data_IF_220038002372
#
_entry.id   IF_220038002372
#
_cell.length_a   1.000
_cell.length_b   1.000
_cell.length_c   1.000
_cell.angle_alpha   90.00
_cell.angle_beta   90.00
_cell.angle_gamma   90.00
#
_symmetry.space_group_name_H-M   'P 1'
#
loop_
_entity.id
_entity.type
_entity.pdbx_description
1 polymer ?
#
# COMPACT_ATOMS: atom_id res chain seq x y z
N UNK A 1 17.44 -31.98 36.94
CA UNK A 1 16.81 -31.77 35.53
C UNK A 1 16.73 -29.94 35.50
N UNK A 2 16.01 -29.69 36.77
CA UNK A 2 15.16 -28.07 36.56
C UNK A 2 16.49 -27.14 36.20
N UNK A 3 17.64 -27.30 37.53
CA UNK A 3 18.91 -26.32 37.19
C UNK A 3 19.73 -26.39 36.12
N UNK A 4 19.90 -28.06 35.11
CA UNK A 4 20.33 -27.76 33.72
C UNK A 4 19.77 -26.63 33.09
N UNK A 5 18.01 -26.62 32.99
CA UNK A 5 17.63 -25.99 31.63
C UNK A 5 17.79 -24.46 32.40
N UNK A 6 17.81 -24.06 33.51
CA UNK A 6 18.30 -22.89 34.12
C UNK A 6 19.41 -21.83 33.84
N UNK A 7 20.51 -22.89 33.97
CA UNK A 7 21.73 -22.71 33.40
C UNK A 7 22.11 -22.42 31.75
N UNK A 8 21.15 -23.76 30.99
CA UNK A 8 20.97 -23.55 29.60
C UNK A 8 20.59 -22.11 29.27
N UNK A 9 19.35 -21.65 29.76
CA UNK A 9 18.39 -20.39 29.11
C UNK A 9 19.37 -18.97 29.57
N UNK A 10 20.10 -19.19 30.77
CA UNK A 10 21.24 -18.22 31.00
C UNK A 10 22.35 -17.79 30.20
N UNK A 11 23.14 -19.14 29.87
CA UNK A 11 23.92 -18.86 28.84
C UNK A 11 23.81 -18.27 27.85
N UNK A 12 22.21 -19.23 26.68
CA UNK A 12 21.85 -18.82 25.33
C UNK A 12 21.30 -17.06 25.42
N UNK A 13 21.02 -16.82 26.99
CA UNK A 13 20.47 -14.98 26.86
C UNK A 13 21.86 -13.97 26.89
N UNK A 14 23.25 -15.20 27.29
CA UNK A 14 24.09 -14.04 27.49
C UNK A 14 24.67 -14.39 25.92
N UNK A 15 24.64 -15.09 25.03
CA UNK A 15 25.11 -15.33 23.57
C UNK A 15 24.47 -14.29 22.89
N UNK A 16 23.06 -14.41 22.80
CA UNK A 16 22.59 -13.64 22.29
C UNK A 16 22.72 -11.99 22.57
N UNK A 17 23.26 -11.87 24.05
CA UNK A 17 22.90 -10.56 24.26
C UNK A 17 24.89 -9.83 23.90
N UNK A 18 25.60 -10.69 24.01
CA UNK A 18 26.73 -10.33 23.12
C UNK A 18 27.10 -10.55 22.03
N UNK A 19 27.29 -12.01 21.93
CA UNK A 19 27.46 -12.58 20.37
C UNK A 19 26.37 -11.87 19.44
N UNK A 20 25.25 -11.73 19.30
CA UNK A 20 24.47 -11.98 18.53
C UNK A 20 24.32 -10.16 18.41
N UNK A 21 24.60 -9.48 19.67
CA UNK A 21 24.20 -8.26 19.32
C UNK A 21 24.27 -7.12 18.21
N UNK A 22 25.53 -7.13 17.25
CA UNK A 22 25.41 -6.36 15.90
C UNK A 22 23.80 -7.08 15.24
N UNK A 23 24.12 -8.29 15.03
CA UNK A 23 23.10 -9.02 14.03
C UNK A 23 21.76 -8.35 14.53
N UNK A 24 21.06 -8.16 16.01
CA UNK A 24 19.99 -7.33 15.87
C UNK A 24 19.79 -6.15 16.18
N UNK A 25 21.13 -5.50 16.50
CA UNK A 25 21.22 -4.29 16.27
C UNK A 25 20.77 -3.78 14.84
N UNK A 26 21.13 -4.47 13.68
CA UNK A 26 21.11 -4.49 11.90
C UNK A 26 19.73 -4.54 11.73
N UNK A 27 19.09 -5.56 12.50
CA UNK A 27 17.48 -6.19 12.34
C UNK A 27 16.69 -4.86 12.91
N UNK A 28 16.97 -4.44 13.98
CA UNK A 28 15.90 -3.04 14.71
C UNK A 28 16.44 -2.20 13.86
N UNK A 29 17.07 -1.65 13.70
CA UNK A 29 17.96 -0.33 12.31
C UNK A 29 16.92 -0.57 11.20
N UNK A 30 16.62 -1.69 10.52
CA UNK A 30 16.38 -2.10 9.49
C UNK A 30 14.49 -1.77 9.60
N UNK A 31 13.92 -1.81 10.85
CA UNK A 31 12.48 -1.65 11.27
C UNK A 31 12.39 0.02 12.27
N UNK A 32 13.39 -0.03 12.65
CA UNK A 32 12.85 1.70 13.24
C UNK A 32 13.57 2.94 12.07
N UNK A 33 12.58 3.29 11.16
CA UNK A 33 13.35 4.57 10.61
C UNK A 33 13.00 5.58 11.20
N UNK A 34 14.10 5.68 11.61
CA UNK A 34 14.53 7.31 11.76
C UNK A 34 13.97 8.79 10.46
N UNK A 35 13.82 9.44 11.89
CA UNK A 35 13.58 11.04 10.47
C UNK A 35 12.94 10.48 9.46
N UNK A 36 11.72 9.93 9.35
CA UNK A 36 10.42 9.80 8.48
C UNK A 36 10.06 11.29 8.28
N UNK A 37 10.47 11.93 7.88
CA UNK A 37 9.42 13.05 6.99
C UNK A 37 8.10 12.81 6.76
N UNK A 38 6.90 13.12 7.13
CA UNK A 38 5.35 12.76 7.47
C UNK A 38 5.28 14.25 6.80
N UNK A 39 4.86 14.35 5.30
CA UNK A 39 3.96 15.27 4.85
C UNK A 39 2.76 15.84 5.85
N UNK A 40 2.28 16.44 5.78
CA UNK A 40 0.98 17.12 6.28
C UNK A 40 0.10 16.74 5.46
N UNK A 41 -1.21 16.81 5.52
CA UNK A 41 -2.59 16.67 5.24
C UNK A 41 -3.07 17.97 4.82
N UNK A 42 -3.24 18.99 3.56
CA UNK A 42 -4.04 20.23 3.75
C UNK A 42 -5.68 19.75 4.49
N UNK A 43 -6.23 21.18 5.24
CA UNK A 43 -7.41 21.01 5.69
C UNK A 43 -8.22 21.54 4.31
N UNK A 44 -9.73 21.37 4.99
CA UNK A 44 -10.37 21.85 4.00
C UNK A 44 -10.99 23.06 3.77
N UNK A 45 -10.62 23.38 2.93
CA UNK A 45 -11.39 25.35 2.25
C UNK A 45 -13.07 24.86 2.26
N UNK A 46 -13.93 26.08 2.86
CA UNK A 46 -15.06 26.03 3.19
C UNK A 46 -15.33 27.33 3.07
N UNK A 47 -16.78 27.87 1.96
CA UNK A 47 -17.13 29.02 2.14
C UNK A 47 -18.09 29.62 2.89
N UNK A 48 -18.10 31.09 3.62
CA UNK A 48 -19.56 31.47 4.42
C UNK A 48 -20.71 30.74 4.52
N UNK A 49 -21.24 30.18 3.44
CA UNK A 49 -22.37 28.89 3.33
C UNK A 49 -22.28 28.04 3.72
N UNK A 50 -20.83 27.68 4.41
CA UNK A 50 -20.88 26.38 4.69
C UNK A 50 -19.92 24.85 3.95
N UNK A 51 -20.29 25.41 2.59
CA UNK A 51 -20.30 24.63 0.92
C UNK A 51 -18.38 24.50 0.84
N UNK A 52 -18.00 22.93 0.55
CA UNK A 52 -16.77 22.46 0.37
C UNK A 52 -16.43 23.01 -0.92
N UNK A 53 -15.26 24.41 -0.41
CA UNK A 53 -14.43 24.61 -1.39
C UNK A 53 -13.37 24.14 -2.10
N UNK A 54 -12.59 23.64 -1.46
CA UNK A 54 -11.49 22.31 -2.12
C UNK A 54 -11.44 21.31 -0.45
N UNK A 55 -10.70 19.87 -0.96
CA UNK A 55 -11.00 19.41 -0.21
C UNK A 55 -9.83 18.24 -0.83
N UNK A 56 -9.02 17.54 0.13
CA UNK A 56 -7.96 16.17 -0.10
C UNK A 56 -8.51 15.28 0.19
N UNK A 57 -8.73 14.40 -0.53
CA UNK A 57 -9.19 13.27 -0.99
C UNK A 57 -8.07 11.77 -0.94
N UNK A 58 -7.79 11.19 -0.08
CA UNK A 58 -6.94 9.89 -0.50
C UNK A 58 -8.07 9.19 -1.61
N UNK A 59 -6.71 9.11 -2.70
CA UNK A 59 -7.01 8.36 -3.87
C UNK A 59 -5.52 6.67 -3.33
N UNK A 60 -6.17 5.82 -3.86
CA UNK A 60 -5.09 4.70 -4.24
C UNK A 60 -4.33 4.00 -5.62
N UNK A 61 -3.77 3.67 -5.15
CA UNK A 61 -2.74 2.66 -6.27
C UNK A 61 -2.32 1.27 -5.61
N UNK A 62 -3.06 0.76 -6.14
CA UNK A 62 -3.18 -1.35 -5.73
C UNK A 62 -1.99 -1.84 -6.29
N UNK A 63 -1.07 -2.31 -5.65
CA UNK A 63 0.06 -3.38 -6.21
C UNK A 63 -0.19 -4.74 -5.78
N UNK A 64 0.58 -5.64 -6.02
CA UNK A 64 0.99 -7.05 -6.17
C UNK A 64 2.45 -7.17 -5.93
N UNK A 65 2.52 -7.97 -4.71
CA UNK A 65 4.28 -8.69 -4.40
C UNK A 65 3.53 -10.10 -4.65
N UNK A 66 4.36 -10.53 -5.86
CA UNK A 66 4.19 -11.71 -5.83
C UNK A 66 5.70 -12.26 -5.28
N UNK A 67 6.31 -11.95 -4.69
CA UNK A 67 7.07 -12.80 -3.97
C UNK A 67 6.95 -12.89 -2.60
N UNK A 68 5.62 -12.57 -2.17
CA UNK A 68 5.42 -12.70 -0.66
C UNK A 68 4.93 -13.77 -0.35
N UNK A 69 5.19 -14.53 0.93
CA UNK A 69 5.06 -15.86 1.26
C UNK A 69 3.95 -16.77 0.83
N UNK A 70 2.99 -16.04 0.52
CA UNK A 70 1.55 -16.90 0.61
C UNK A 70 1.43 -17.52 -1.16
N UNK A 71 1.77 -16.01 -1.63
CA UNK A 71 1.88 -16.37 -3.14
C UNK A 71 2.99 -16.82 -3.79
N UNK A 72 4.28 -16.67 -3.07
CA UNK A 72 5.57 -17.62 -3.84
C UNK A 72 4.70 -19.00 -4.27
N UNK A 73 4.39 -19.77 -2.92
CA UNK A 73 4.02 -21.13 -3.31
C UNK A 73 3.09 -21.33 -4.09
N UNK A 74 2.71 -20.56 -4.96
CA UNK A 74 1.68 -20.83 -6.05
C UNK A 74 0.41 -21.70 -6.19
N UNK A 75 0.26 -21.92 -5.13
CA UNK A 75 -1.45 -22.22 -5.20
C UNK A 75 -2.68 -21.45 -4.51
N UNK A 76 -2.09 -20.80 -3.62
CA UNK A 76 -3.03 -20.08 -3.08
C UNK A 76 -3.39 -18.83 -4.18
N UNK A 77 -2.84 -17.84 -4.62
CA UNK A 77 -3.10 -17.21 -5.95
C UNK A 77 -3.82 -17.57 -7.33
N UNK A 78 -3.70 -19.00 -7.37
CA UNK A 78 -3.66 -19.93 -9.18
C UNK A 78 -4.82 -20.26 -8.54
N UNK A 79 -5.66 -20.81 -7.23
CA UNK A 79 -6.64 -21.78 -6.41
C UNK A 79 -7.99 -20.23 -6.95
N UNK A 80 -7.66 -19.09 -7.14
CA UNK A 80 -8.46 -18.04 -6.35
C UNK A 80 -8.16 -16.84 -8.03
N UNK A 81 -7.23 -16.89 -8.71
CA UNK A 81 -7.13 -16.14 -10.21
C UNK A 81 -8.34 -15.78 -10.37
N UNK A 82 -9.25 -16.24 -10.69
CA UNK A 82 -10.38 -16.30 -11.83
C UNK A 82 -11.56 -15.50 -10.75
N UNK A 83 -11.98 -15.85 -9.50
CA UNK A 83 -12.70 -14.75 -8.88
C UNK A 83 -12.37 -13.32 -8.25
N UNK A 84 -10.63 -13.24 -8.07
CA UNK A 84 -9.79 -11.85 -7.89
C UNK A 84 -10.38 -11.58 -9.56
N UNK A 85 -9.85 -12.05 -10.53
CA UNK A 85 -10.17 -11.03 -11.90
C UNK A 85 -11.72 -11.19 -12.06
N UNK A 86 -12.68 -11.85 -11.70
CA UNK A 86 -14.47 -10.77 -12.17
C UNK A 86 -14.07 -10.30 -11.22
N UNK A 87 -14.07 -10.25 -9.70
CA UNK A 87 -14.09 -9.66 -8.61
C UNK A 87 -13.38 -8.14 -8.96
N UNK A 88 -12.08 -8.04 -9.23
CA UNK A 88 -11.41 -6.86 -10.33
C UNK A 88 -12.38 -6.22 -11.58
N UNK A 89 -13.29 -6.72 -11.99
CA UNK A 89 -13.88 -6.38 -13.05
C UNK A 89 -15.13 -5.88 -13.14
N UNK A 90 -15.36 -5.99 -11.57
CA UNK A 90 -16.97 -5.68 -10.97
C UNK A 90 -16.22 -3.88 -10.55
N UNK A 91 -15.30 -4.32 -10.14
CA UNK A 91 -14.73 -2.61 -9.50
C UNK A 91 -14.52 -2.19 -10.84
N UNK A 92 -13.61 -2.45 -11.64
CA UNK A 92 -13.73 -2.07 -12.68
C UNK A 92 -13.50 -2.46 -14.05
N UNK A 93 -15.26 -2.01 -14.61
CA UNK A 93 -15.35 -2.20 -15.75
C UNK A 93 -15.16 -1.76 -16.58
N UNK A 94 -13.80 -1.08 -16.85
CA UNK A 94 -13.13 -0.51 -17.89
C UNK A 94 -12.08 -1.35 -18.10
N UNK A 95 -12.05 -2.86 -17.63
CA UNK A 95 -11.08 -4.01 -18.53
C UNK A 95 -11.84 -4.95 -18.12
N UNK A 96 -11.41 -6.20 -18.39
CA UNK A 96 -12.13 -7.55 -18.58
C UNK A 96 -11.39 -8.24 -17.92
N UNK A 97 -12.26 -9.43 -17.09
CA UNK A 97 -11.42 -10.39 -16.18
C UNK A 97 -10.36 -11.17 -17.21
N UNK A 98 -10.86 -11.47 -17.97
CA UNK A 98 -9.43 -11.87 -19.28
C UNK A 98 -8.41 -10.93 -19.39
N UNK A 99 -8.19 -9.87 -18.92
CA UNK A 99 -7.35 -9.06 -19.49
C UNK A 99 -6.48 -8.70 -18.02
N UNK A 100 -7.24 -8.73 -16.81
CA UNK A 100 -6.70 -8.92 -15.28
C UNK A 100 -6.11 -10.35 -15.00
N UNK A 101 -6.68 -11.59 -16.00
CA UNK A 101 -6.03 -12.45 -15.25
C UNK A 101 -4.77 -12.94 -16.13
N UNK A 102 -4.61 -12.22 -17.89
CA UNK A 102 -3.38 -12.31 -18.60
C UNK A 102 -2.18 -11.17 -17.60
N UNK A 103 -2.66 -9.82 -17.03
CA UNK A 103 -1.82 -9.03 -16.40
C UNK A 103 -1.29 -9.13 -15.26
N UNK A 104 -2.32 -10.24 -14.16
CA UNK A 104 -1.32 -11.03 -13.22
C UNK A 104 -0.60 -11.99 -13.59
N UNK A 105 -0.87 -12.95 -14.41
CA UNK A 105 -0.34 -13.98 -14.80
C UNK A 105 1.22 -13.66 -15.16
N UNK A 106 1.48 -12.34 -16.02
CA UNK A 106 2.95 -11.48 -16.37
C UNK A 106 3.53 -11.22 -15.33
N UNK A 107 2.64 -10.12 -14.44
CA UNK A 107 3.64 -9.20 -12.86
C UNK A 107 3.98 -10.92 -12.67
N UNK A 108 3.47 -12.27 -12.07
CA UNK A 108 3.86 -13.22 -11.54
C UNK A 108 4.99 -13.85 -12.18
N UNK A 109 4.99 -14.23 -13.60
CA UNK A 109 6.35 -14.53 -14.49
C UNK A 109 7.60 -13.69 -13.99
N UNK A 110 7.19 -12.23 -14.18
CA UNK A 110 8.14 -11.36 -13.87
C UNK A 110 8.56 -11.13 -12.39
N UNK A 111 7.85 -12.30 -11.48
CA UNK A 111 7.70 -11.45 -9.95
C UNK A 111 8.33 -10.88 -8.74
N UNK A 112 8.02 -9.40 -10.12
CA UNK A 112 8.03 -8.47 -9.46
C UNK A 112 7.39 -8.35 -8.03
N UNK A 113 7.77 -7.45 -6.68
CA UNK A 113 7.76 -7.09 -5.85
C UNK A 113 6.65 -6.17 -5.33
N UNK A 114 6.19 -5.19 -6.94
CA UNK A 114 5.70 -3.54 -6.45
C UNK A 114 5.18 -3.77 -7.99
N UNK A 115 4.10 -4.91 -8.27
CA UNK A 115 3.96 -4.55 -9.46
C UNK A 115 2.15 -4.01 -9.66
N UNK A 116 2.00 -2.93 -10.28
CA UNK A 116 0.57 -1.93 -11.02
C UNK A 116 -0.51 -3.14 -11.05
N UNK A 117 -1.59 -3.33 -10.25
CA UNK A 117 -2.35 -4.20 -10.85
C UNK A 117 -3.57 -3.44 -11.39
N UNK A 118 -3.70 -2.68 -11.06
CA UNK A 118 -4.31 -1.08 -11.78
C UNK A 118 -3.78 0.23 -12.42
N UNK A 119 -3.78 0.86 -13.56
CA UNK A 119 -2.92 1.78 -13.84
C UNK A 119 -3.22 3.22 -13.48
N UNK A 120 -4.99 3.28 -13.25
CA UNK A 120 -5.37 4.49 -12.91
C UNK A 120 -5.14 4.19 -11.10
N UNK A 121 -5.42 5.26 -10.18
CA UNK A 121 -5.78 6.01 -9.29
C UNK A 121 -7.23 5.39 -8.92
N UNK A 122 -7.36 4.87 -7.71
CA UNK A 122 -8.94 4.59 -7.60
C UNK A 122 -9.26 5.25 -5.90
N UNK A 123 -10.50 5.45 -5.82
CA UNK A 123 -11.01 5.82 -4.82
C UNK A 123 -10.97 5.05 -3.33
N UNK A 124 -10.88 5.63 -2.22
CA UNK A 124 -11.21 4.62 -0.96
C UNK A 124 -11.83 3.57 -1.23
N UNK A 125 -13.36 3.72 -1.46
CA UNK A 125 -14.15 3.00 -1.79
C UNK A 125 -13.72 1.52 -2.44
N UNK A 126 -13.38 2.18 -3.88
CA UNK A 126 -13.08 1.01 -5.01
C UNK A 126 -11.68 0.13 -3.88
N UNK A 127 -10.97 1.15 -3.44
CA UNK A 127 -9.59 0.51 -2.40
C UNK A 127 -10.35 -0.73 -1.58
N UNK A 128 -11.66 -0.49 -0.86
CA UNK A 128 -11.70 -1.30 0.18
C UNK A 128 -12.41 -2.33 -0.29
N UNK A 129 -13.56 -2.59 -1.51
CA UNK A 129 -13.81 -3.59 -2.09
C UNK A 129 -13.08 -4.03 -2.99
N UNK A 130 -11.81 -3.67 -3.83
CA UNK A 130 -10.72 -5.26 -3.87
C UNK A 130 -9.79 -5.78 -2.56
N UNK A 131 -9.62 -4.73 -1.60
CA UNK A 131 -9.30 -5.84 -0.71
C UNK A 131 -10.15 -6.74 0.17
N UNK A 132 -10.95 -6.48 0.18
CA UNK A 132 -12.49 -7.82 0.22
C UNK A 132 -11.75 -8.93 -0.70
N UNK A 133 -11.48 -8.78 -2.03
CA UNK A 133 -11.06 -10.08 -2.65
C UNK A 133 -10.26 -11.19 -1.84
N UNK A 134 -10.46 -12.61 -2.54
CA UNK A 134 -9.79 -13.57 -2.03
C UNK A 134 -8.32 -13.26 -2.15
N UNK A 135 -7.28 -13.67 -1.34
CA UNK A 135 -6.11 -13.38 -1.39
C UNK A 135 -5.45 -12.00 -0.93
N UNK A 136 -6.27 -10.88 -1.28
CA UNK A 136 -5.96 -9.49 -1.47
C UNK A 136 -6.54 -8.88 0.48
N UNK A 137 -7.53 -10.02 1.10
CA UNK A 137 -7.99 -9.67 2.26
C UNK A 137 -6.72 -10.17 3.38
N UNK A 138 -6.03 -10.69 2.58
CA UNK A 138 -4.30 -11.42 4.19
C UNK A 138 -3.62 -10.45 4.03
N UNK A 139 -2.87 -10.49 5.13
CA UNK A 139 -1.67 -9.44 5.58
C UNK A 139 -0.64 -9.66 4.16
N UNK A 140 -0.08 -8.43 3.87
CA UNK A 140 0.18 -8.00 2.52
C UNK A 140 1.80 -8.66 2.58
N UNK A 141 2.44 -9.16 3.53
CA UNK A 141 3.47 -10.36 3.57
C UNK A 141 3.18 -11.77 2.89
N UNK A 142 1.75 -12.20 3.80
CA UNK A 142 0.82 -13.47 2.73
C UNK A 142 0.05 -13.41 1.66
N UNK A 143 -0.37 -12.57 1.79
CA UNK A 143 -1.01 -12.08 -0.10
C UNK A 143 -0.74 -11.12 -1.26
N UNK A 144 0.29 -10.65 -0.45
CA UNK A 144 0.77 -9.41 -1.05
C UNK A 144 0.41 -8.17 -1.99
N UNK A 145 -0.88 -7.87 -1.56
CA UNK A 145 -1.47 -6.77 -1.73
C UNK A 145 -0.86 -5.82 -1.04
N UNK A 146 -0.96 -4.80 -1.71
CA UNK A 146 -0.69 -3.10 -0.96
C UNK A 146 -1.02 -2.51 -1.66
N UNK A 147 -1.25 -1.13 -0.75
CA UNK A 147 -1.84 0.23 -1.77
C UNK A 147 -0.30 1.44 -1.34
N UNK A 148 -0.30 2.32 -2.02
CA UNK A 148 -0.24 3.71 -2.01
C UNK A 148 -1.01 4.62 -2.24
N UNK A 149 -1.31 4.88 -0.91
CA UNK A 149 -1.86 6.91 -0.87
C UNK A 149 -1.26 7.70 -1.31
N UNK A 150 -2.02 8.23 -2.03
CA UNK A 150 -2.17 9.83 -2.35
C UNK A 150 -2.94 10.74 -2.45
N UNK A 151 -2.65 12.26 -1.84
CA UNK A 151 -3.26 12.93 -1.31
C UNK A 151 -3.96 13.60 -2.89
N UNK A 152 -5.23 13.27 -2.86
CA UNK A 152 -5.48 14.32 -4.25
C UNK A 152 -6.48 15.70 -4.00
N UNK A 153 -6.10 16.93 -4.31
CA UNK A 153 -6.51 17.74 -4.01
C UNK A 153 -7.71 18.19 -5.24
N UNK A 154 -8.92 17.80 -4.33
CA UNK A 154 -10.17 18.07 -5.81
C UNK A 154 -11.32 19.65 -4.69
N UNK A 155 -11.92 19.78 -5.92
CA UNK A 155 -11.74 21.35 -6.22
C UNK A 155 -13.85 21.06 -7.04
N UNK A 156 -14.59 20.64 -5.86
CA UNK A 156 -16.34 20.57 -6.28
C UNK A 156 -16.88 21.25 -7.20
N UNK A 157 -16.68 22.78 -7.37
CA UNK A 157 -17.01 23.90 -7.65
C UNK A 157 -16.25 23.80 -9.10
N UNK A 158 -15.16 23.05 -9.18
CA UNK A 158 -13.72 23.17 -10.53
C UNK A 158 -13.49 24.50 -10.92
N UNK A 159 -13.18 25.89 -11.76
CA UNK A 159 -13.02 27.10 -11.71
C UNK A 159 -13.67 27.96 -10.83
N UNK A 160 -14.08 27.67 -10.18
CA UNK A 160 -14.91 28.83 -9.18
C UNK A 160 -13.79 29.28 -8.42
N UNK A 161 -13.38 30.57 -8.01
CA UNK A 161 -12.28 31.21 -6.99
C UNK A 161 -10.82 29.98 -7.21
N UNK A 162 -10.61 29.85 -8.32
CA UNK A 162 -9.55 29.09 -8.82
C UNK A 162 -8.35 29.62 -8.56
N UNK A 163 -8.15 31.52 -8.92
CA UNK A 163 -6.96 32.19 -7.93
C UNK A 163 -7.30 32.44 -6.88
N UNK A 164 -8.04 32.24 -6.03
CA UNK A 164 -8.21 32.71 -4.56
C UNK A 164 -7.77 31.18 -4.35
N UNK A 165 -8.21 29.89 -4.30
CA UNK A 165 -8.02 28.50 -4.09
C UNK A 165 -6.49 27.66 -4.13
N UNK A 166 -5.76 28.53 -5.60
CA UNK A 166 -4.92 27.97 -5.84
C UNK A 166 -4.71 26.79 -6.65
N UNK A 167 -3.45 26.34 -6.90
CA UNK A 167 -2.93 24.91 -7.47
C UNK A 167 -2.15 24.77 -6.95
N UNK A 168 -2.13 23.01 -6.63
CA UNK A 168 -0.87 22.03 -6.04
C UNK A 168 0.30 21.71 -6.90
N UNK A 169 1.45 22.16 -6.80
CA UNK A 169 2.41 21.78 -7.74
C UNK A 169 3.44 20.86 -6.65
N UNK A 170 3.61 19.84 -7.70
CA UNK A 170 4.52 18.68 -7.37
C UNK A 170 6.30 18.79 -6.34
N UNK A 171 6.66 20.20 -7.21
CA UNK A 171 7.70 20.97 -7.12
C UNK A 171 7.81 22.27 -6.62
N UNK A 172 8.14 23.02 -5.81
CA UNK A 172 8.26 24.02 -5.18
C UNK A 172 8.78 25.04 -6.31
N UNK A 173 10.10 24.76 -7.14
CA UNK A 173 10.24 25.24 -8.43
C UNK A 173 9.42 25.53 -9.62
N UNK A 174 8.53 24.80 -9.41
CA UNK A 174 7.39 25.43 -10.53
C UNK A 174 6.35 26.44 -10.04
N UNK A 175 5.91 26.34 -9.00
CA UNK A 175 5.08 27.25 -8.30
C UNK A 175 5.28 28.90 -7.99
N UNK A 176 6.61 28.78 -8.60
CA UNK A 176 7.58 30.51 -8.08
C UNK A 176 6.83 30.95 -9.78
N UNK A 177 6.00 30.69 -10.59
CA UNK A 177 6.01 31.19 -12.08
C UNK A 177 4.93 32.19 -12.19
#
# INVERSE_FOLDING_TARGET
LMGLIGVAIVVKAGITMFAERQYWQDVADRFVKENVTVKPNRGNIISSDGKLMASSLPEYRIYMDFKAGGVKKDTMLMNHLDEICEGLHKIFPDKSASEFKTHLKKGRKQGSRNYLIYPKRISYIQYKEAKRLPVFNLNKYKGGFHELAYNQRKKPFGSLAARTLGDLYADTAQGAK
#
